data_IF_255503898072
#
_entry.id   IF_255503898072
#
_cell.length_a   1.000
_cell.length_b   1.000
_cell.length_c   1.000
_cell.angle_alpha   90.00
_cell.angle_beta   90.00
_cell.angle_gamma   90.00
#
_symmetry.space_group_name_H-M   'P 1'
#
loop_
_entity.id
_entity.type
_entity.pdbx_description
1 polymer ?
#
# COMPACT_ATOMS: atom_id res chain seq x y z
N UNK A 1 2.76 4.02 -5.44
CA UNK A 1 4.10 4.46 -5.05
C UNK A 1 4.58 3.72 -3.80
N UNK A 2 3.73 3.71 -2.78
CA UNK A 2 4.07 3.04 -1.52
C UNK A 2 4.40 1.57 -1.76
N UNK A 3 3.62 0.92 -2.61
CA UNK A 3 3.83 -0.49 -2.93
C UNK A 3 5.25 -0.72 -3.43
N UNK A 4 5.70 0.13 -4.34
CA UNK A 4 7.04 0.01 -4.90
C UNK A 4 8.10 0.23 -3.83
N UNK A 5 7.89 1.22 -2.98
CA UNK A 5 8.82 1.54 -1.91
C UNK A 5 8.75 0.51 -0.79
N UNK A 6 9.79 0.44 0.03
CA UNK A 6 9.87 -0.50 1.16
C UNK A 6 8.89 -0.14 2.27
N UNK A 7 8.39 1.09 2.24
CA UNK A 7 7.44 1.53 3.25
C UNK A 7 6.28 0.58 3.41
N UNK A 8 5.46 0.81 4.44
CA UNK A 8 4.30 -0.04 4.70
C UNK A 8 3.37 -0.08 3.49
N UNK A 9 2.72 -1.21 3.29
CA UNK A 9 1.80 -1.39 2.17
C UNK A 9 0.37 -1.10 2.59
N UNK A 10 0.21 -0.32 3.66
CA UNK A 10 -1.11 0.02 4.17
C UNK A 10 -1.93 0.76 3.11
N UNK A 11 -1.31 1.76 2.50
CA UNK A 11 -1.98 2.55 1.47
C UNK A 11 -2.50 1.65 0.34
N UNK A 12 -1.68 0.68 -0.05
CA UNK A 12 -2.07 -0.25 -1.12
C UNK A 12 -3.36 -0.96 -0.78
N UNK A 13 -3.48 -1.42 0.46
CA UNK A 13 -4.68 -2.13 0.92
C UNK A 13 -5.91 -1.26 0.76
N UNK A 14 -5.77 0.03 1.08
CA UNK A 14 -6.88 0.97 0.98
C UNK A 14 -7.31 1.15 -0.47
N UNK A 15 -6.33 1.21 -1.37
CA UNK A 15 -6.60 1.37 -2.80
C UNK A 15 -7.57 0.29 -3.29
N UNK A 16 -7.37 -0.93 -2.81
CA UNK A 16 -8.21 -2.06 -3.21
C UNK A 16 -9.44 -2.15 -2.30
N UNK A 17 -9.31 -1.65 -1.08
CA UNK A 17 -10.42 -1.69 -0.15
C UNK A 17 -9.96 -1.91 1.29
N UNK A 18 -10.14 -3.13 1.78
CA UNK A 18 -9.74 -3.47 3.15
C UNK A 18 -8.64 -4.53 3.14
#
# INVERSE_FOLDING_TARGET
VFASLPGIIFTRSQKEGL
#
